data_IF_733878314156
#
_entry.id   IF_733878314156
#
_cell.length_a   1.000
_cell.length_b   1.000
_cell.length_c   1.000
_cell.angle_alpha   90.00
_cell.angle_beta   90.00
_cell.angle_gamma   90.00
#
_symmetry.space_group_name_H-M   'P 1'
#
loop_
_entity.id
_entity.type
_entity.pdbx_description
1 polymer ?
#
# COMPACT_ATOMS: atom_id res chain seq x y z
N UNK A 1 -47.60 -11.71 -3.73
CA UNK A 1 -46.37 -11.42 -3.68
C UNK A 1 -45.65 -12.52 -2.11
N UNK A 2 -45.16 -13.52 -2.50
CA UNK A 2 -43.95 -14.15 -1.47
C UNK A 2 -42.75 -13.16 -1.52
N UNK A 3 -42.80 -12.98 -0.08
CA UNK A 3 -41.93 -12.29 0.67
C UNK A 3 -40.76 -12.99 1.24
N UNK A 4 -40.09 -12.69 0.22
CA UNK A 4 -39.08 -13.72 0.59
C UNK A 4 -38.10 -12.98 1.59
N UNK A 5 -37.87 -13.88 3.21
CA UNK A 5 -36.27 -13.33 4.24
C UNK A 5 -35.60 -13.87 3.00
N UNK A 6 -34.40 -13.00 3.33
CA UNK A 6 -33.01 -13.25 2.61
C UNK A 6 -32.57 -13.05 4.28
N UNK A 7 -31.82 -14.63 4.18
CA UNK A 7 -31.01 -14.92 5.47
C UNK A 7 -29.73 -14.79 5.14
N UNK A 8 -28.77 -13.36 5.82
CA UNK A 8 -27.70 -13.34 5.56
C UNK A 8 -26.48 -14.00 6.65
N UNK A 9 -25.73 -14.75 6.77
CA UNK A 9 -24.94 -15.68 7.74
C UNK A 9 -23.60 -15.53 7.20
N UNK A 10 -23.27 -14.36 8.55
CA UNK A 10 -21.92 -14.16 9.03
C UNK A 10 -20.74 -15.13 9.23
N UNK A 11 -19.76 -15.81 9.16
CA UNK A 11 -19.04 -16.17 10.33
C UNK A 11 -17.61 -15.62 9.66
N UNK A 12 -16.74 -15.45 10.40
CA UNK A 12 -15.48 -15.13 10.84
C UNK A 12 -14.34 -16.94 10.89
N UNK A 13 -12.85 -16.19 10.24
CA UNK A 13 -11.98 -17.30 10.51
C UNK A 13 -10.80 -16.99 10.31
N UNK A 14 -9.85 -17.51 11.25
CA UNK A 14 -8.38 -17.46 11.22
C UNK A 14 -7.97 -18.59 10.19
N UNK A 15 -6.04 -17.98 9.36
CA UNK A 15 -5.89 -18.65 8.37
C UNK A 15 -5.98 -19.73 8.48
N UNK A 16 -5.87 -20.61 9.98
CA UNK A 16 -5.45 -22.09 9.93
C UNK A 16 -6.76 -22.84 9.91
N UNK A 17 -8.27 -21.94 10.14
CA UNK A 17 -9.36 -22.88 10.27
C UNK A 17 -9.77 -23.69 9.01
N UNK A 18 -10.20 -24.58 8.90
CA UNK A 18 -10.61 -25.67 7.56
C UNK A 18 -11.98 -25.16 7.29
N UNK A 19 -11.62 -24.29 5.88
CA UNK A 19 -12.74 -24.10 5.34
C UNK A 19 -13.70 -24.42 4.32
N UNK A 20 -13.00 -25.75 4.00
CA UNK A 20 -13.27 -26.76 2.95
C UNK A 20 -14.39 -27.66 3.47
N UNK A 21 -15.50 -27.24 2.81
CA UNK A 21 -16.56 -27.89 3.16
C UNK A 21 -17.90 -27.20 4.22
N UNK A 22 -17.70 -25.78 4.44
CA UNK A 22 -18.31 -24.94 5.11
C UNK A 22 -19.50 -25.08 4.14
N UNK A 23 -20.40 -25.11 5.00
CA UNK A 23 -22.12 -25.36 4.50
C UNK A 23 -22.67 -24.80 5.88
N UNK A 24 -23.91 -24.49 5.54
CA UNK A 24 -24.97 -23.81 6.17
C UNK A 24 -26.43 -24.50 5.80
N UNK A 25 -26.69 -25.79 6.45
CA UNK A 25 -27.44 -26.97 5.80
C UNK A 25 -27.64 -26.81 4.06
N UNK A 26 -28.25 -26.97 3.42
CA UNK A 26 -28.01 -27.09 1.64
C UNK A 26 -26.90 -25.91 1.04
N UNK A 27 -26.79 -24.80 1.38
CA UNK A 27 -26.08 -23.64 1.47
C UNK A 27 -24.76 -23.55 1.61
N UNK A 28 -23.87 -22.86 0.27
CA UNK A 28 -22.63 -22.48 0.32
C UNK A 28 -21.96 -21.44 0.35
N UNK A 29 -21.44 -20.67 0.82
CA UNK A 29 -21.10 -19.40 0.60
C UNK A 29 -20.78 -19.26 -0.98
N UNK A 30 -21.43 -17.77 -0.74
CA UNK A 30 -21.90 -17.00 -2.07
C UNK A 30 -21.05 -15.48 -2.28
N UNK A 31 -19.82 -15.17 -0.68
CA UNK A 31 -19.27 -14.12 -0.55
C UNK A 31 -18.25 -14.83 0.31
N UNK A 32 -16.83 -14.40 0.16
CA UNK A 32 -15.68 -14.35 0.95
C UNK A 32 -14.86 -12.69 0.67
N UNK A 33 -14.94 -12.47 2.11
CA UNK A 33 -14.28 -11.27 2.10
C UNK A 33 -12.82 -11.29 2.92
N UNK A 34 -11.85 -11.20 2.30
CA UNK A 34 -10.60 -11.20 2.84
C UNK A 34 -10.09 -9.96 3.46
N UNK A 35 -9.73 -9.46 4.87
CA UNK A 35 -9.32 -8.57 5.28
C UNK A 35 -8.29 -8.28 5.67
N UNK A 36 -6.37 -8.18 5.31
CA UNK A 36 -5.91 -7.84 6.09
C UNK A 36 -5.31 -9.07 6.74
N UNK A 37 -5.46 -9.92 5.61
CA UNK A 37 -4.71 -11.34 5.96
C UNK A 37 -3.64 -11.99 5.71
N UNK A 38 -2.22 -10.47 5.46
CA UNK A 38 -1.46 -10.99 5.36
C UNK A 38 -0.62 -9.82 7.01
N UNK A 39 0.76 -10.26 7.12
CA UNK A 39 1.61 -9.64 8.56
C UNK A 39 2.83 -9.17 8.34
N UNK A 40 3.04 -8.42 9.04
CA UNK A 40 5.03 -8.60 8.89
C UNK A 40 5.88 -9.26 9.08
N UNK A 41 5.65 -10.47 9.92
CA UNK A 41 6.48 -11.61 10.11
C UNK A 41 6.35 -12.99 8.95
N UNK A 42 4.89 -12.58 8.23
CA UNK A 42 4.98 -13.75 7.57
C UNK A 42 5.04 -13.51 6.11
N UNK A 43 4.71 -12.57 5.88
CA UNK A 43 5.44 -11.59 4.73
C UNK A 43 6.65 -11.62 4.25
N UNK A 44 7.67 -11.94 5.66
CA UNK A 44 9.11 -11.54 5.07
C UNK A 44 9.55 -13.08 4.58
N UNK A 45 9.38 -13.96 4.79
CA UNK A 45 9.24 -15.77 4.73
C UNK A 45 8.81 -15.73 3.29
N UNK A 46 9.84 -16.11 1.73
CA UNK A 46 8.97 -16.33 0.87
C UNK A 46 8.23 -17.93 0.79
N UNK A 47 8.74 -18.54 1.85
CA UNK A 47 7.88 -20.16 1.89
C UNK A 47 6.35 -19.80 2.27
N UNK A 48 6.46 -18.43 3.42
CA UNK A 48 4.76 -18.48 3.81
C UNK A 48 4.02 -17.91 2.98
N UNK A 49 4.63 -16.68 1.99
CA UNK A 49 3.87 -16.12 1.24
C UNK A 49 3.35 -17.41 -0.02
N UNK A 50 4.36 -17.80 -0.37
CA UNK A 50 3.57 -18.85 -1.52
C UNK A 50 2.91 -20.24 -0.54
N UNK A 51 2.51 -20.45 0.87
CA UNK A 51 1.62 -21.20 1.17
C UNK A 51 0.59 -20.36 1.64
N UNK A 52 0.26 -19.10 1.96
CA UNK A 52 -0.55 -18.51 1.92
C UNK A 52 -1.48 -18.13 0.40
N UNK A 53 -0.84 -17.80 -0.39
CA UNK A 53 -1.40 -17.72 -2.22
C UNK A 53 -1.92 -19.24 -2.33
N UNK A 54 -1.11 -20.24 -2.22
CA UNK A 54 -1.50 -21.65 -2.52
C UNK A 54 -2.85 -21.92 -1.99
N UNK A 55 -3.09 -21.38 -0.16
CA UNK A 55 -4.07 -21.67 1.02
C UNK A 55 -5.44 -20.79 0.11
N UNK A 56 -5.11 -19.34 -0.77
CA UNK A 56 -6.23 -18.56 -1.39
C UNK A 56 -6.70 -19.36 -2.46
N UNK A 57 -5.61 -20.13 -3.32
CA UNK A 57 -6.23 -20.64 -4.52
C UNK A 57 -6.81 -21.67 -4.84
N UNK A 58 -6.68 -22.49 -3.60
CA UNK A 58 -6.65 -24.37 -3.87
C UNK A 58 -8.07 -24.59 -2.71
N UNK A 59 -7.90 -22.87 -1.60
CA UNK A 59 -8.82 -23.43 -0.39
C UNK A 59 -10.11 -22.35 -0.48
N UNK A 60 -9.81 -21.02 -0.81
CA UNK A 60 -10.73 -20.61 -0.92
C UNK A 60 -11.20 -19.93 -2.06
N UNK A 61 -10.70 -19.48 -3.16
CA UNK A 61 -11.14 -19.70 -4.69
C UNK A 61 -12.32 -20.69 -4.71
N UNK A 62 -12.03 -22.24 -4.46
CA UNK A 62 -13.10 -23.50 -4.59
C UNK A 62 -14.08 -23.21 -3.57
N UNK A 63 -14.53 -22.22 -2.98
CA UNK A 63 -15.20 -22.88 -1.35
C UNK A 63 -17.23 -22.40 -2.16
N UNK A 64 -17.12 -21.73 -3.04
CA UNK A 64 -18.43 -21.74 -4.37
C UNK A 64 -18.99 -22.80 -4.42
N UNK A 65 -20.49 -23.32 -4.67
CA UNK A 65 -20.97 -24.57 -5.33
C UNK A 65 -20.68 -24.39 -6.92
N UNK A 66 -20.79 -25.58 -7.55
CA UNK A 66 -20.28 -25.83 -8.73
C UNK A 66 -21.75 -25.13 -9.57
N UNK A 67 -21.38 -24.62 -10.39
CA UNK A 67 -22.48 -23.66 -10.76
C UNK A 67 -22.63 -22.44 -10.62
N UNK A 68 -22.95 -22.31 -9.31
CA UNK A 68 -22.89 -20.91 -8.58
C UNK A 68 -21.82 -20.15 -8.82
N UNK A 69 -22.21 -18.18 -8.48
CA UNK A 69 -21.39 -17.61 -8.25
C UNK A 69 -20.81 -17.22 -6.84
N UNK A 70 -19.47 -17.14 -6.94
CA UNK A 70 -19.05 -16.90 -5.96
C UNK A 70 -17.85 -15.52 -6.24
N UNK A 71 -18.49 -14.64 -4.95
CA UNK A 71 -18.01 -13.14 -4.87
C UNK A 71 -16.41 -13.28 -4.18
N UNK A 72 -15.68 -12.88 -4.08
CA UNK A 72 -14.32 -12.79 -3.56
C UNK A 72 -13.44 -11.32 -3.50
N UNK A 73 -13.97 -10.94 -2.45
CA UNK A 73 -12.87 -9.04 -2.41
C UNK A 73 -12.22 -9.80 -1.50
N UNK A 74 -10.86 -9.01 -1.42
CA UNK A 74 -9.50 -9.23 -0.80
C UNK A 74 -8.94 -7.55 -0.47
N UNK A 75 -9.14 -7.20 0.52
CA UNK A 75 -9.18 -5.86 0.51
C UNK A 75 -7.21 -6.10 2.02
N UNK A 76 -6.42 -5.09 1.83
CA UNK A 76 -5.59 -4.88 2.89
C UNK A 76 -4.10 -4.11 2.53
N UNK A 77 -3.13 -3.72 3.24
CA UNK A 77 -2.12 -3.23 2.98
C UNK A 77 -1.28 -3.97 2.34
N UNK A 78 -0.57 -3.35 1.41
CA UNK A 78 0.66 -4.01 0.63
C UNK A 78 2.05 -3.65 1.29
N UNK A 79 2.40 -4.95 1.89
CA UNK A 79 3.50 -4.94 3.10
C UNK A 79 5.04 -5.41 2.28
N UNK A 80 4.73 -6.17 1.13
CA UNK A 80 6.30 -6.08 0.33
C UNK A 80 5.90 -6.87 -1.08
N UNK A 81 6.67 -6.28 -2.17
CA UNK A 81 6.43 -5.94 -3.69
C UNK A 81 6.09 -7.90 -3.57
N UNK A 82 6.42 -8.77 -3.17
CA UNK A 82 6.24 -10.34 -3.46
C UNK A 82 5.29 -10.65 -2.84
N UNK A 83 4.34 -9.83 -2.04
CA UNK A 83 3.27 -10.15 -1.19
C UNK A 83 2.12 -10.95 -2.44
N UNK A 84 1.01 -11.60 -1.71
CA UNK A 84 -0.03 -12.11 -1.70
C UNK A 84 -0.56 -11.28 -2.42
N UNK A 85 -1.47 -10.60 -1.92
CA UNK A 85 -2.03 -9.20 -2.50
C UNK A 85 -1.43 -8.33 -3.47
N UNK A 86 0.06 -7.82 -3.33
CA UNK A 86 0.51 -7.40 -4.20
C UNK A 86 0.69 -8.73 -5.68
N UNK A 87 0.71 -9.87 -5.48
CA UNK A 87 1.11 -11.14 -6.99
C UNK A 87 -0.68 -11.04 -7.40
N UNK A 88 -1.70 -10.63 -6.51
CA UNK A 88 -2.93 -10.70 -6.51
C UNK A 88 -3.27 -9.19 -7.38
N UNK A 89 -2.89 -8.21 -7.01
CA UNK A 89 -3.44 -7.05 -7.76
C UNK A 89 -2.91 -6.85 -9.45
N UNK A 90 -1.64 -7.78 -9.12
CA UNK A 90 -0.81 -8.04 -10.66
C UNK A 90 -1.52 -8.86 -11.87
N UNK A 91 -2.35 -9.84 -11.48
CA UNK A 91 -3.15 -11.16 -11.79
C UNK A 91 -4.45 -9.95 -12.87
N UNK A 92 -4.23 -10.66 -13.66
CA UNK A 92 -5.63 -9.84 -15.24
C UNK A 92 -6.96 -10.43 -14.58
N UNK A 93 -6.63 -11.96 -13.88
CA UNK A 93 -7.49 -12.73 -13.34
C UNK A 93 -9.09 -11.96 -12.46
N UNK A 94 -8.49 -11.00 -11.50
CA UNK A 94 -8.93 -10.01 -10.84
C UNK A 94 -9.21 -8.49 -11.16
N UNK A 95 -10.51 -8.02 -10.58
CA UNK A 95 -10.69 -6.46 -11.12
C UNK A 95 -10.02 -6.06 -9.47
N UNK A 96 -8.82 -4.98 -9.83
CA UNK A 96 -8.16 -4.41 -9.08
C UNK A 96 -8.08 -2.93 -9.04
N UNK A 97 -7.49 -2.44 -8.04
CA UNK A 97 -7.78 -0.64 -7.29
C UNK A 97 -6.72 -0.82 -6.51
N UNK A 98 -5.50 0.38 -6.18
CA UNK A 98 -4.85 0.59 -5.46
C UNK A 98 -5.07 1.85 -5.02
N UNK A 99 -5.35 2.70 -3.81
CA UNK A 99 -5.53 3.67 -3.73
C UNK A 99 -4.18 4.06 -2.44
N UNK A 100 -3.76 5.52 -2.55
CA UNK A 100 -3.13 6.12 -2.55
C UNK A 100 -3.83 7.27 -1.66
N UNK A 101 -3.07 7.85 -0.38
CA UNK A 101 -3.27 9.03 0.18
C UNK A 101 -3.40 10.14 -0.70
N UNK A 102 -2.05 10.33 -1.20
CA UNK A 102 -1.69 11.55 -2.47
C UNK A 102 -1.82 10.63 -3.93
N UNK A 103 -3.18 11.19 -4.63
CA UNK A 103 -2.94 10.55 -5.78
C UNK A 103 -1.97 11.17 -6.72
N UNK A 104 -1.85 12.54 -6.95
CA UNK A 104 -0.51 13.13 -7.57
C UNK A 104 0.09 13.88 -6.46
N UNK A 105 1.58 13.94 -6.26
CA UNK A 105 2.60 14.71 -6.04
C UNK A 105 2.06 16.39 -6.03
N UNK A 106 2.09 17.33 -5.41
CA UNK A 106 2.73 18.96 -6.17
C UNK A 106 3.82 18.70 -6.97
N UNK A 107 3.67 19.95 -7.89
CA UNK A 107 4.52 20.19 -8.83
C UNK A 107 5.90 20.59 -8.60
N UNK A 108 5.91 21.42 -7.25
CA UNK A 108 6.94 22.21 -6.69
C UNK A 108 7.55 21.12 -5.23
N UNK A 109 8.13 20.02 -5.28
CA UNK A 109 8.36 19.60 -4.16
C UNK A 109 9.61 20.10 -3.13
N UNK A 110 10.43 21.14 -4.02
CA UNK A 110 11.71 21.67 -3.46
C UNK A 110 10.72 22.84 -2.20
N UNK A 111 9.78 23.22 -2.19
CA UNK A 111 9.06 23.91 -1.27
C UNK A 111 8.71 22.96 -0.15
N UNK A 112 8.31 21.71 -0.25
CA UNK A 112 8.09 20.76 0.83
C UNK A 112 9.21 20.53 1.22
N UNK A 113 10.55 20.05 0.58
CA UNK A 113 11.73 19.56 1.32
C UNK A 113 12.00 20.97 2.50
N UNK A 114 11.94 22.11 1.40
CA UNK A 114 12.16 23.68 2.48
C UNK A 114 10.85 23.78 3.98
N UNK A 115 10.18 23.19 3.99
CA UNK A 115 9.15 23.15 5.05
C UNK A 115 9.03 21.95 5.70
N UNK A 116 9.84 21.07 5.71
CA UNK A 116 9.90 20.05 6.20
C UNK A 116 11.40 19.83 7.11
N UNK A 117 12.32 20.77 6.24
CA UNK A 117 13.27 21.38 7.04
C UNK A 117 13.34 21.89 8.11
N UNK A 118 12.01 22.90 8.29
CA UNK A 118 11.89 24.10 8.78
C UNK A 118 10.84 23.10 9.94
N UNK A 119 10.14 22.05 9.69
CA UNK A 119 9.44 21.46 10.68
C UNK A 119 10.34 20.63 11.77
N UNK A 120 10.69 19.99 11.01
CA UNK A 120 12.43 19.49 12.03
C UNK A 120 13.28 19.85 12.28
N UNK A 121 13.56 21.00 12.17
CA UNK A 121 14.37 21.87 12.72
C UNK A 121 14.10 22.78 13.80
N UNK A 122 13.13 24.20 13.43
CA UNK A 122 12.91 25.12 13.73
C UNK A 122 11.43 24.52 14.52
N UNK A 123 10.54 23.82 14.11
CA UNK A 123 9.08 23.32 14.75
C UNK A 123 7.98 23.81 14.25
N UNK A 124 6.94 22.96 14.35
CA UNK A 124 5.99 22.85 12.96
C UNK A 124 5.50 24.26 12.63
N UNK A 125 5.12 25.49 14.32
CA UNK A 125 4.43 26.88 13.81
C UNK A 125 5.54 27.48 13.19
N UNK A 126 6.69 27.49 12.72
CA UNK A 126 8.02 28.18 11.64
C UNK A 126 7.70 27.83 10.52
N UNK A 127 6.87 26.24 10.05
CA UNK A 127 6.81 25.63 8.62
C UNK A 127 5.16 25.91 8.73
N UNK A 128 4.46 26.05 9.45
CA UNK A 128 2.60 26.50 9.51
C UNK A 128 2.87 27.81 8.66
N UNK A 129 3.95 28.67 9.57
CA UNK A 129 3.89 29.86 8.58
C UNK A 129 4.22 30.34 7.58
N UNK A 130 5.60 29.32 6.75
CA UNK A 130 5.87 29.24 5.66
C UNK A 130 5.01 28.79 4.99
N UNK A 131 4.17 27.82 4.78
CA UNK A 131 3.42 27.17 4.27
C UNK A 131 2.10 28.11 4.28
N UNK A 132 1.84 28.69 4.71
CA UNK A 132 0.71 29.79 4.95
C UNK A 132 0.89 31.31 4.03
N UNK A 133 2.25 31.81 3.83
CA UNK A 133 2.69 32.32 3.04
C UNK A 133 2.83 31.97 1.22
N UNK A 134 2.95 30.26 1.38
CA UNK A 134 3.51 29.71 -0.11
C UNK A 134 2.32 28.80 -0.28
N UNK A 135 0.91 29.28 0.18
CA UNK A 135 0.42 28.01 -0.01
C UNK A 135 -0.23 27.59 -1.27
N UNK A 136 -0.55 28.59 -2.20
CA UNK A 136 -0.69 28.55 -3.81
C UNK A 136 0.14 27.66 -4.68
N UNK A 137 1.59 27.74 -3.91
CA UNK A 137 2.53 26.76 -4.70
C UNK A 137 2.60 25.99 -4.52
N UNK A 138 2.55 25.33 -2.91
CA UNK A 138 2.94 24.37 -2.45
C UNK A 138 1.75 23.46 -2.93
N UNK A 139 0.71 23.67 -2.67
CA UNK A 139 -0.56 22.80 -3.26
C UNK A 139 -0.94 22.83 -4.52
N UNK A 140 -0.13 23.63 -5.30
CA UNK A 140 -0.23 23.58 -7.01
C UNK A 140 0.16 22.22 -7.12
N UNK A 141 -0.99 21.14 -8.30
CA UNK A 141 -1.13 19.98 -8.52
C UNK A 141 -1.22 19.24 -7.69
N UNK A 142 -1.26 19.20 -6.38
CA UNK A 142 -1.75 18.16 -5.49
C UNK A 142 -2.98 17.47 -5.74
N UNK A 143 -3.30 15.96 -6.11
CA UNK A 143 -4.64 15.51 -5.68
C UNK A 143 -4.46 14.63 -4.93
N UNK A 144 -5.28 14.49 -3.74
CA UNK A 144 -5.69 14.27 -2.36
C UNK A 144 -6.85 13.02 -2.88
N UNK A 145 -6.66 11.66 -2.28
CA UNK A 145 -7.87 10.71 -2.51
C UNK A 145 -8.82 11.18 -1.28
N UNK A 146 -8.36 12.13 -0.23
CA UNK A 146 -9.93 12.45 1.13
C UNK A 146 -9.52 13.88 1.41
N UNK A 147 -10.96 14.29 0.70
CA UNK A 147 -10.85 16.17 0.89
C UNK A 147 -10.56 16.20 2.75
N UNK A 148 -11.02 15.42 3.58
CA UNK A 148 -10.88 15.44 4.97
C UNK A 148 -9.83 15.64 5.38
N UNK A 149 -8.37 14.74 4.93
CA UNK A 149 -7.61 14.62 5.35
C UNK A 149 -6.21 15.57 3.79
N UNK A 150 -5.98 17.17 3.97
CA UNK A 150 -5.66 17.64 2.77
C UNK A 150 -4.34 17.73 2.90
N UNK A 151 -3.22 17.91 1.83
CA UNK A 151 -1.89 17.91 1.69
C UNK A 151 -0.80 17.89 2.70
N UNK A 152 -0.90 19.41 3.29
CA UNK A 152 -0.34 19.91 5.08
C UNK A 152 -0.47 18.37 5.95
N UNK A 153 -1.81 18.17 6.23
CA UNK A 153 -1.95 16.99 7.31
C UNK A 153 -0.74 15.59 6.91
N UNK A 154 -1.04 15.50 5.33
CA UNK A 154 0.05 14.39 5.01
C UNK A 154 1.26 14.77 4.52
N UNK A 155 2.12 15.54 4.48
CA UNK A 155 3.07 16.32 5.18
C UNK A 155 3.40 16.11 5.97
N UNK A 156 3.12 16.79 7.25
CA UNK A 156 3.16 16.64 8.52
C UNK A 156 3.48 15.28 8.89
N UNK A 157 2.41 14.16 8.47
CA UNK A 157 2.47 12.64 8.75
C UNK A 157 3.95 12.01 8.37
N UNK A 158 4.28 12.47 6.41
CA UNK A 158 5.27 12.17 6.38
C UNK A 158 6.56 12.63 7.10
N UNK A 159 6.32 14.17 7.45
CA UNK A 159 7.71 14.27 7.93
C UNK A 159 7.67 13.73 9.46
N UNK A 160 6.73 13.33 10.22
CA UNK A 160 7.27 13.18 11.77
C UNK A 160 6.96 11.29 11.85
N UNK A 161 6.71 10.64 10.57
CA UNK A 161 7.01 8.94 10.45
C UNK A 161 7.82 8.69 9.57
N UNK A 162 8.57 9.45 8.91
CA UNK A 162 9.62 9.14 7.73
C UNK A 162 9.01 9.00 6.27
N UNK A 163 9.42 8.95 4.93
CA UNK A 163 9.60 9.19 3.91
C UNK A 163 9.10 7.69 3.76
N UNK A 164 9.76 6.62 3.85
CA UNK A 164 9.59 5.06 3.85
C UNK A 164 7.86 4.43 4.41
N UNK A 165 8.43 4.99 5.83
CA UNK A 165 6.57 4.56 6.14
C UNK A 165 6.00 5.65 5.80
N UNK A 166 5.72 6.44 5.46
CA UNK A 166 4.08 7.26 4.65
C UNK A 166 4.26 6.35 3.41
N UNK A 167 5.50 5.96 2.48
CA UNK A 167 5.26 5.56 1.11
C UNK A 167 4.39 4.22 1.41
N UNK A 168 4.98 3.39 2.08
CA UNK A 168 4.19 2.09 2.65
C UNK A 168 2.43 1.84 3.22
N UNK A 169 2.38 2.71 4.22
CA UNK A 169 1.37 2.87 4.93
C UNK A 169 0.23 3.73 4.20
N UNK A 170 0.77 4.94 3.52
CA UNK A 170 -0.25 5.97 2.60
C UNK A 170 -0.13 5.41 1.46
N UNK A 171 0.74 5.30 0.67
CA UNK A 171 1.16 5.46 -0.71
C UNK A 171 0.80 3.82 -1.34
N UNK A 172 0.88 2.42 -0.15
CA UNK A 172 1.13 0.98 -0.92
C UNK A 172 2.22 0.74 -1.55
N UNK A 173 2.94 1.57 -1.23
CA UNK A 173 4.46 1.21 -2.16
C UNK A 173 6.07 1.32 -1.71
N UNK A 174 5.84 -0.59 -0.22
CA UNK A 174 6.74 -0.54 0.18
C UNK A 174 8.18 -0.72 -0.72
N UNK A 175 8.01 -0.11 -1.81
CA UNK A 175 9.98 -0.22 -2.09
C UNK A 175 10.25 1.09 -2.37
N UNK A 176 10.11 2.14 -2.20
CA UNK A 176 10.50 3.55 -1.84
C UNK A 176 11.39 4.13 0.06
N UNK A 177 11.56 3.09 0.39
CA UNK A 177 13.06 2.95 1.77
C UNK A 177 14.22 2.76 1.31
N UNK A 178 14.95 3.08 1.65
CA UNK A 178 16.46 2.45 1.39
C UNK A 178 16.90 1.18 1.65
N UNK A 179 15.65 0.40 1.60
CA UNK A 179 15.93 -1.20 1.46
C UNK A 179 15.76 -1.69 0.05
N UNK A 180 15.58 -1.25 -0.60
CA UNK A 180 15.24 -1.56 -2.45
C UNK A 180 16.50 -2.39 -2.40
N UNK A 181 16.14 -3.21 -2.85
CA UNK A 181 17.37 -4.62 -3.12
C UNK A 181 18.72 -4.03 -3.97
N UNK A 182 18.78 -3.02 -4.73
CA UNK A 182 19.79 -2.16 -4.99
C UNK A 182 20.57 -1.19 -4.48
N UNK A 183 19.81 -0.71 -3.27
CA UNK A 183 20.04 0.44 -2.78
C UNK A 183 21.67 0.25 -2.29
N UNK A 184 21.92 -0.92 -1.65
CA UNK A 184 23.49 -0.99 -1.07
C UNK A 184 24.59 -1.49 -1.85
N UNK A 185 23.93 -1.97 -3.22
CA UNK A 185 25.12 -2.31 -4.25
C UNK A 185 24.92 -1.55 -5.19
N UNK A 186 24.89 -0.03 -5.03
CA UNK A 186 25.27 0.65 -6.20
C UNK A 186 26.51 1.51 -6.01
N UNK A 187 28.00 1.33 -6.29
CA UNK A 187 28.75 1.85 -5.61
C UNK A 187 29.19 2.96 -7.00
N UNK A 188 28.40 4.52 -6.39
CA UNK A 188 29.01 5.39 -7.83
C UNK A 188 30.12 5.94 -7.60
N UNK A 189 31.32 5.54 -8.71
CA UNK A 189 32.38 6.46 -8.89
C UNK A 189 32.33 7.56 -9.66
N UNK A 190 32.34 8.54 -9.00
CA UNK A 190 32.68 9.64 -9.28
C UNK A 190 34.01 10.37 -9.42
N UNK A 191 34.91 10.41 -10.14
CA UNK A 191 36.32 10.53 -10.21
C UNK A 191 36.08 11.15 -11.79
N UNK A 192 36.38 13.31 -11.88
CA UNK A 192 36.76 13.69 -13.51
C UNK A 192 38.19 14.07 -12.69
N UNK A 193 39.06 13.39 -13.40
CA UNK A 193 40.35 13.21 -13.42
C UNK A 193 40.76 13.96 -14.26
N UNK A 194 41.27 15.66 -13.79
CA UNK A 194 41.48 16.27 -14.96
C UNK A 194 43.10 16.39 -14.89
N UNK A 195 43.27 15.45 -16.01
CA UNK A 195 44.93 15.45 -16.47
C UNK A 195 45.21 16.57 -17.43
N UNK A 196 45.90 17.73 -15.79
CA UNK A 196 46.75 18.75 -16.61
C UNK A 196 47.75 18.31 -17.71
N UNK A 197 47.99 18.80 -18.87
CA UNK A 197 49.06 18.62 -19.35
C UNK A 197 50.13 19.77 -19.08
N UNK A 198 51.22 18.94 -19.02
CA UNK A 198 52.64 19.57 -18.99
C UNK A 198 53.63 18.90 -19.53
N UNK A 199 53.71 19.55 -20.73
CA UNK A 199 54.48 18.94 -21.94
C UNK A 199 55.83 20.27 -21.93
N UNK A 200 56.90 20.31 -21.32
CA UNK A 200 57.81 20.82 -21.71
C UNK A 200 58.45 20.60 -23.14
#
# INVERSE_FOLDING_TARGET
MKCGFYYLKYKEFELDHKLRGLRHGAYRPDLVVLDDIENDEQVRSPEQRDKLHDWLKKTVLPLGAAGDKLDVVYIGTILHYDSVLNRTLSSKAWKTAKFKALIRQPDDMSLWDKWEDFYLNEGEAVADAFYTQNQAAMDKGAVVSWAARPILTLMKIRARDGHATFDSEYQNDPLSSDDAMFANSLTYWTEFCCIARKLR
#
